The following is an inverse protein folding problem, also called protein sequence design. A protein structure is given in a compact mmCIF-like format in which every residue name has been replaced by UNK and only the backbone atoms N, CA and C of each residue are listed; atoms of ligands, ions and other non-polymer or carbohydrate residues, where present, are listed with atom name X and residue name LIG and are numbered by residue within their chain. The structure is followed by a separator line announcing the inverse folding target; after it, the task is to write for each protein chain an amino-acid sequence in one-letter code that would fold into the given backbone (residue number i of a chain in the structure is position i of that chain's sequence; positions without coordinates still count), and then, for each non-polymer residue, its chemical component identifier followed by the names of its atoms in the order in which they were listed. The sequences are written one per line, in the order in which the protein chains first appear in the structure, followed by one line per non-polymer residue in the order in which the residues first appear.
data_IF_312967746551
#
_entry.id   IF_312967746551
#
_cell.length_a   1.000
_cell.length_b   1.000
_cell.length_c   1.000
_cell.angle_alpha   90.00
_cell.angle_beta   90.00
_cell.angle_gamma   90.00
#
_symmetry.space_group_name_H-M   'P 1'
#
loop_
_entity.id
_entity.type
_entity.pdbx_description
1 polymer ?
#
# COMPACT_ATOMS: atom_id res chain seq x y z
N UNK A 1 -2.55 4.39 -7.30
CA UNK A 1 -1.71 3.07 -7.84
C UNK A 1 -0.81 3.69 -8.22
N UNK A 2 -0.90 4.91 -8.89
CA UNK A 2 -0.07 5.79 -9.86
C UNK A 2 1.69 5.70 -9.65
N UNK A 3 1.57 6.28 -8.02
CA UNK A 3 2.91 6.22 -7.32
C UNK A 3 3.47 4.86 -7.20
N UNK A 4 2.94 3.59 -7.25
CA UNK A 4 3.55 2.53 -7.12
C UNK A 4 4.38 2.10 -8.39
N UNK A 5 3.44 2.50 -9.54
CA UNK A 5 3.69 2.23 -10.55
C UNK A 5 5.00 3.11 -11.18
N UNK A 6 4.67 4.38 -10.67
CA UNK A 6 5.51 5.14 -11.16
C UNK A 6 7.18 4.46 -10.34
N UNK A 7 7.07 4.31 -9.28
CA UNK A 7 8.74 3.52 -8.22
C UNK A 7 8.88 2.56 -9.28
N UNK A 8 7.65 1.50 -9.39
CA UNK A 8 8.42 0.55 -10.66
C UNK A 8 9.08 1.10 -11.80
N UNK A 9 8.36 2.11 -12.32
CA UNK A 9 8.89 2.44 -13.40
C UNK A 9 10.58 2.85 -13.31
N UNK A 10 10.92 3.97 -12.37
CA UNK A 10 11.39 4.56 -12.20
C UNK A 10 12.68 3.54 -11.85
N UNK A 11 12.59 2.02 -10.85
CA UNK A 11 13.35 1.43 -10.96
C UNK A 11 13.69 0.61 -12.04
N UNK A 12 13.14 0.28 -13.22
CA UNK A 12 13.50 -0.49 -14.38
C UNK A 12 12.61 -1.23 -14.36
N UNK A 13 11.77 -1.74 -13.20
CA UNK A 13 10.66 -2.94 -13.42
C UNK A 13 9.23 -2.30 -14.21
N UNK A 14 9.51 -3.66 -15.25
CA UNK A 14 8.40 -3.28 -16.01
C UNK A 14 6.96 -3.38 -15.53
N UNK A 15 6.42 -2.65 -15.55
CA UNK A 15 4.73 -2.60 -15.43
C UNK A 15 3.56 -2.44 -16.27
N UNK A 16 3.08 -3.26 -16.93
CA UNK A 16 1.81 -2.68 -17.65
C UNK A 16 0.29 -1.60 -16.86
N UNK A 17 0.43 -0.72 -16.50
CA UNK A 17 -0.69 0.11 -15.82
C UNK A 17 -1.72 -0.26 -16.48
N UNK A 18 -2.06 -0.61 -17.46
CA UNK A 18 -3.44 -0.46 -17.80
C UNK A 18 -4.09 -1.95 -17.31
N UNK A 19 -2.96 -2.83 -16.86
CA UNK A 19 -3.53 -4.32 -15.69
C UNK A 19 -3.53 -3.75 -14.43
N UNK A 20 -2.94 -2.84 -14.16
CA UNK A 20 -2.38 -2.79 -12.90
C UNK A 20 -4.20 -1.98 -12.39
N UNK A 21 -4.28 -0.88 -13.63
CA UNK A 21 -5.79 -0.12 -13.12
C UNK A 21 -7.35 -1.40 -13.34
N UNK A 22 -7.15 -2.48 -14.29
CA UNK A 22 -8.09 -3.45 -14.82
C UNK A 22 -8.12 -4.13 -13.41
N UNK A 23 -7.30 -4.92 -12.28
CA UNK A 23 -7.24 -5.55 -11.41
C UNK A 23 -7.88 -4.89 -10.64
N UNK A 24 -7.45 -3.92 -10.70
CA UNK A 24 -8.33 -3.00 -9.45
C UNK A 24 -9.81 -2.76 -9.08
N UNK A 25 -10.33 -2.88 -10.95
CA UNK A 25 -11.64 -2.78 -11.06
C UNK A 25 -12.46 -3.83 -10.84
N UNK A 26 -11.16 -5.32 -11.37
CA UNK A 26 -11.96 -6.34 -11.28
C UNK A 26 -12.02 -6.88 -9.80
N UNK A 27 -11.19 -6.66 -8.55
CA UNK A 27 -11.23 -6.35 -7.37
C UNK A 27 -12.26 -5.52 -6.77
N UNK A 28 -12.35 -4.68 -7.13
CA UNK A 28 -14.02 -3.64 -6.55
C UNK A 28 -15.17 -3.98 -7.08
N UNK A 29 -15.32 -4.96 -7.83
CA UNK A 29 -16.45 -5.38 -9.01
C UNK A 29 -16.76 -6.77 -8.21
N UNK A 30 -15.81 -7.71 -8.11
CA UNK A 30 -16.05 -9.22 -7.82
C UNK A 30 -15.77 -9.40 -6.26
N UNK A 31 -15.63 -8.25 -5.29
CA UNK A 31 -15.74 -8.91 -3.62
C UNK A 31 -15.82 -7.86 -3.24
N UNK A 32 -17.71 -7.43 -3.28
CA UNK A 32 -18.20 -6.58 -2.66
C UNK A 32 -18.43 -6.75 -1.22
N UNK A 33 -18.04 -7.84 -0.68
CA UNK A 33 -18.22 -7.98 1.31
C UNK A 33 -17.25 -8.53 1.64
N UNK A 34 -15.69 -8.06 1.15
CA UNK A 34 -15.01 -8.42 1.44
C UNK A 34 -13.81 -7.22 1.79
N UNK A 35 -12.98 -7.92 3.49
CA UNK A 35 -12.55 -6.94 4.18
C UNK A 35 -10.95 -7.70 4.03
N UNK A 36 -10.01 -6.79 4.14
CA UNK A 36 -8.31 -6.75 3.44
C UNK A 36 -7.75 -7.57 4.74
N UNK A 37 -6.79 -7.98 4.63
CA UNK A 37 -6.29 -8.65 5.96
C UNK A 37 -5.57 -7.70 7.28
N UNK A 38 -5.39 -6.59 6.31
CA UNK A 38 -4.75 -5.34 7.60
C UNK A 38 -6.30 -5.04 8.24
N UNK A 39 -7.37 -4.76 7.74
CA UNK A 39 -8.77 -4.45 8.04
C UNK A 39 -8.93 -5.64 9.23
N UNK A 40 -8.52 -7.14 8.62
CA UNK A 40 -8.92 -7.90 10.10
C UNK A 40 -8.60 -8.01 10.86
N UNK A 41 -6.76 -7.58 10.69
CA UNK A 41 -5.27 -7.04 12.10
C UNK A 41 -6.25 -6.67 12.93
N UNK A 42 -7.01 -5.47 12.45
CA UNK A 42 -7.14 -4.21 12.86
C UNK A 42 -7.86 -4.70 14.46
N UNK A 43 -9.36 -5.10 13.68
CA UNK A 43 -10.30 -5.48 14.09
C UNK A 43 -9.61 -6.65 15.39
N UNK A 44 -8.62 -7.42 15.11
CA UNK A 44 -8.72 -8.22 16.33
C UNK A 44 -6.97 -7.66 16.91
N UNK A 45 -6.98 -6.67 16.84
CA UNK A 45 -6.01 -6.30 18.09
C UNK A 45 -4.40 -6.79 17.47
N UNK A 46 -4.62 -7.33 16.62
CA UNK A 46 -2.95 -7.63 15.72
C UNK A 46 -2.32 -6.73 15.21
N UNK A 47 -0.84 -6.61 15.48
CA UNK A 47 0.26 -5.53 14.55
C UNK A 47 -0.35 -6.10 12.91
N UNK A 48 -0.08 -4.43 12.26
CA UNK A 48 -0.10 -4.43 11.13
C UNK A 48 1.14 -4.33 9.93
N UNK A 49 0.95 -5.22 8.41
CA UNK A 49 1.82 -4.97 8.21
C UNK A 49 2.33 -4.10 7.37
N UNK A 50 1.83 -2.62 7.68
CA UNK A 50 1.88 -1.55 6.67
C UNK A 50 3.20 -1.08 6.13
N UNK A 51 4.30 -1.38 7.19
CA UNK A 51 5.76 -0.96 7.26
C UNK A 51 6.45 -2.12 6.25
N UNK A 52 5.16 -3.20 5.70
CA UNK A 52 5.80 -4.33 4.47
C UNK A 52 5.62 -3.70 3.31
N UNK A 53 4.06 -3.49 3.63
CA UNK A 53 3.65 -2.62 2.43
C UNK A 53 3.73 -1.08 1.88
N UNK A 54 3.23 -0.12 2.89
CA UNK A 54 3.04 1.09 2.50
C UNK A 54 5.03 1.33 2.50
N UNK A 55 5.51 1.18 3.87
CA UNK A 55 6.87 1.50 4.38
C UNK A 55 7.81 0.78 3.13
N UNK A 56 7.14 0.03 2.54
CA UNK A 56 8.63 -0.84 1.18
C UNK A 56 8.30 0.14 0.27
N UNK A 57 7.29 0.93 -0.25
CA UNK A 57 6.96 1.80 -2.00
C UNK A 57 8.03 3.40 -1.20
N UNK A 58 7.56 3.41 -0.24
CA UNK A 58 8.09 4.42 0.74
C UNK A 58 9.61 4.44 0.77
N UNK A 59 10.46 3.07 1.25
CA UNK A 59 11.59 3.03 0.92
C UNK A 59 12.21 2.68 -0.22
N UNK A 60 11.53 2.39 -1.20
CA UNK A 60 11.85 1.92 -2.65
C UNK A 60 11.38 3.26 -3.91
N UNK A 61 10.33 4.29 -3.46
CA UNK A 61 10.26 5.86 -3.49
C UNK A 61 11.56 6.37 -3.42
N UNK A 62 12.34 6.29 -1.96
CA UNK A 62 13.39 6.97 -1.39
C UNK A 62 14.62 7.07 -2.27
N UNK A 63 14.79 5.49 -2.95
CA UNK A 63 16.12 5.12 -3.46
C UNK A 63 15.91 5.72 -4.81
N UNK A 64 15.07 5.56 -5.33
CA UNK A 64 14.65 6.29 -7.03
C UNK A 64 14.29 7.85 -7.40
N UNK A 65 14.37 8.32 -6.23
CA UNK A 65 13.84 10.05 -6.08
C UNK A 65 12.59 9.86 -6.58
N UNK A 66 11.80 9.25 -6.52
CA UNK A 66 10.05 9.58 -6.94
C UNK A 66 9.21 10.09 -5.72
N UNK A 67 8.30 10.75 -5.87
CA UNK A 67 7.60 11.22 -4.94
C UNK A 67 6.42 10.48 -4.54
N UNK A 68 6.19 10.36 -3.18
CA UNK A 68 4.98 9.34 -3.20
C UNK A 68 3.83 9.65 -1.89
N UNK A 69 3.64 10.88 -1.90
CA UNK A 69 2.78 11.93 -1.07
C UNK A 69 1.84 10.51 -0.09
N UNK A 70 0.57 10.27 -0.92
CA UNK A 70 0.14 9.47 -0.31
C UNK A 70 -0.01 7.90 -0.16
N UNK A 71 1.35 7.44 -0.30
CA UNK A 71 1.78 6.33 0.37
C UNK A 71 2.58 6.76 1.69
N UNK A 72 3.05 8.17 1.82
CA UNK A 72 4.00 8.67 3.05
C UNK A 72 2.72 8.65 4.18
N UNK A 73 1.19 9.77 3.46
CA UNK A 73 0.53 9.83 4.12
C UNK A 73 -0.11 7.96 4.55
N UNK A 74 -0.33 7.36 4.42
CA UNK A 74 -0.76 6.26 4.47
C UNK A 74 -0.38 5.51 5.56
N UNK A 75 0.82 5.45 5.32
CA UNK A 75 2.05 4.51 6.12
C UNK A 75 1.90 5.26 7.95
N UNK A 76 2.01 6.69 7.80
CA UNK A 76 2.02 7.54 8.76
C UNK A 76 0.62 7.66 9.66
N UNK A 77 -0.50 7.35 8.79
CA UNK A 77 -2.06 6.95 9.35
C UNK A 77 -1.96 5.34 10.10
N UNK A 78 -1.73 4.59 9.26
CA UNK A 78 -1.96 3.22 9.66
C UNK A 78 -0.13 2.82 10.64
N UNK A 79 0.49 3.14 10.87
CA UNK A 79 1.27 3.52 11.70
C UNK A 79 0.75 4.07 13.51
N UNK A 80 -0.15 4.91 13.27
CA UNK A 80 -0.55 5.42 14.19
C UNK A 80 -2.09 4.67 14.92
N UNK A 81 -2.51 3.87 13.60
CA UNK A 81 -3.45 3.09 14.19
C UNK A 81 -3.22 1.70 14.58
N UNK A 82 -1.98 1.40 14.48
CA UNK A 82 -1.46 0.09 14.85
C UNK A 82 -1.84 -0.46 16.29
N UNK A 83 -2.31 -1.65 16.71
CA UNK A 83 -2.46 -1.67 18.08
C UNK A 83 -1.20 -1.74 18.55
N UNK A 84 -0.59 -2.45 17.75
CA UNK A 84 0.80 -2.57 18.64
C UNK A 84 1.89 -0.98 18.97
N UNK A 85 1.38 0.20 18.92
CA UNK A 85 1.91 1.30 18.70
C UNK A 85 1.37 2.00 19.83
N UNK A 86 0.53 1.36 20.63
CA UNK A 86 -0.10 1.59 21.71
C UNK A 86 0.29 1.33 23.05
N UNK A 87 1.72 2.18 22.73
CA UNK A 87 2.36 1.80 24.66
C UNK A 87 2.16 3.53 25.09
#
# INVERSE_FOLDING_TARGET
MEEVDAVATALGIPVRRTRTEAVLADSVAGLPDFETSMLQDYRRGRRLEHDALNGAVVRAAARAGVPVPVNRVLLALLARLDPASRV
#
